data_IF_425576136237
#
_entry.id   IF_425576136237
#
_cell.length_a   1.000
_cell.length_b   1.000
_cell.length_c   1.000
_cell.angle_alpha   90.00
_cell.angle_beta   90.00
_cell.angle_gamma   90.00
#
_symmetry.space_group_name_H-M   'P 1'
#
loop_
_entity.id
_entity.type
_entity.pdbx_description
1 polymer ?
#
# COMPACT_ATOMS: atom_id res chain seq x y z
N UNK A 1 56.58 16.65 -7.08
CA UNK A 1 55.32 15.56 -8.03
C UNK A 1 54.87 15.21 -7.00
N UNK A 2 53.60 16.17 -6.77
CA UNK A 2 52.86 15.63 -5.57
C UNK A 2 51.84 14.70 -6.58
N UNK A 3 51.40 13.54 -5.85
CA UNK A 3 50.91 12.22 -6.34
C UNK A 3 49.30 12.59 -5.82
N UNK A 4 47.94 13.01 -6.22
CA UNK A 4 47.10 12.95 -5.66
C UNK A 4 46.76 11.92 -5.92
N UNK A 5 45.86 10.84 -4.60
CA UNK A 5 44.96 9.51 -4.75
C UNK A 5 43.75 10.01 -4.62
N UNK A 6 43.07 9.55 -5.81
CA UNK A 6 41.66 9.84 -6.37
C UNK A 6 41.18 8.96 -5.86
N UNK A 7 40.68 8.69 -4.55
CA UNK A 7 39.67 7.83 -3.86
C UNK A 7 38.43 7.72 -4.67
N UNK A 8 38.63 6.45 -5.20
CA UNK A 8 36.47 6.40 -6.36
C UNK A 8 36.00 5.50 -5.30
N UNK A 9 35.20 6.39 -4.67
CA UNK A 9 34.01 5.51 -3.78
C UNK A 9 33.05 5.14 -4.52
N UNK A 10 33.18 3.91 -5.68
CA UNK A 10 31.97 2.96 -5.78
C UNK A 10 31.10 2.91 -4.79
N UNK A 11 29.55 3.91 -4.84
CA UNK A 11 28.61 3.41 -4.61
C UNK A 11 27.77 2.25 -5.14
N UNK A 12 28.19 0.90 -4.35
CA UNK A 12 27.10 -0.17 -4.57
C UNK A 12 25.92 0.39 -4.41
N UNK A 13 25.24 0.58 -5.61
CA UNK A 13 23.63 0.70 -5.10
C UNK A 13 23.33 -1.02 -5.33
N UNK A 14 22.81 -0.89 -3.82
CA UNK A 14 21.87 -2.32 -3.29
C UNK A 14 21.05 -2.73 -4.52
N UNK A 15 20.81 -3.98 -4.85
CA UNK A 15 19.90 -4.41 -6.06
C UNK A 15 18.31 -4.20 -5.22
N UNK A 16 18.01 -2.89 -6.25
CA UNK A 16 16.31 -2.64 -5.97
C UNK A 16 15.42 -3.58 -6.48
N UNK A 17 14.71 -4.17 -6.02
CA UNK A 17 14.05 -5.35 -6.58
C UNK A 17 12.41 -4.63 -6.94
N UNK A 18 11.69 -5.02 -7.80
CA UNK A 18 10.37 -4.47 -8.11
C UNK A 18 9.26 -5.59 -7.24
N UNK A 19 8.52 -4.43 -6.91
CA UNK A 19 7.57 -5.35 -6.32
C UNK A 19 6.16 -5.37 -7.05
N UNK A 20 4.92 -5.70 -7.04
CA UNK A 20 4.28 -5.80 -7.94
C UNK A 20 2.84 -6.27 -6.95
N UNK A 21 2.12 -5.35 -6.48
CA UNK A 21 0.45 -5.02 -6.23
C UNK A 21 -0.55 -5.48 -7.13
N UNK A 22 -1.82 -5.73 -6.59
CA UNK A 22 -2.98 -5.88 -7.43
C UNK A 22 -4.22 -5.43 -6.81
N UNK A 23 -4.55 -4.82 -7.10
CA UNK A 23 -5.29 -3.38 -6.56
C UNK A 23 -7.30 -3.88 -7.00
N UNK A 24 -7.92 -4.07 -5.93
CA UNK A 24 -9.21 -4.20 -6.75
C UNK A 24 -10.28 -2.74 -7.19
N UNK A 25 -11.32 -3.11 -7.93
CA UNK A 25 -11.43 -1.42 -8.17
C UNK A 25 -12.27 -0.97 -7.33
N UNK A 26 -12.47 0.16 -6.30
CA UNK A 26 -12.55 1.06 -5.05
C UNK A 26 -14.26 1.69 -5.64
N UNK A 27 -14.58 1.79 -6.77
CA UNK A 27 -15.78 2.66 -7.67
C UNK A 27 -15.48 2.44 -8.96
N UNK A 28 -16.52 2.07 -9.46
CA UNK A 28 -16.93 2.38 -10.89
C UNK A 28 -18.53 2.60 -10.67
N UNK A 29 -18.64 3.18 -12.37
CA UNK A 29 -19.98 3.69 -13.05
C UNK A 29 -20.33 3.64 -14.00
N UNK A 30 -21.43 3.40 -14.85
CA UNK A 30 -21.61 3.70 -16.19
C UNK A 30 -22.37 4.88 -16.34
N UNK A 31 -22.18 5.92 -17.26
CA UNK A 31 -22.51 7.18 -17.54
C UNK A 31 -23.00 7.11 -18.82
N UNK A 32 -24.58 7.30 -18.70
CA UNK A 32 -25.67 7.29 -19.43
C UNK A 32 -25.80 9.20 -20.36
N UNK A 33 -25.86 8.63 -21.62
CA UNK A 33 -26.04 10.24 -22.23
C UNK A 33 -27.51 10.00 -22.24
N UNK A 34 -27.58 11.47 -21.80
CA UNK A 34 -29.77 11.56 -21.12
C UNK A 34 -29.67 12.72 -21.42
N UNK A 35 -30.60 13.74 -21.73
CA UNK A 35 -30.39 15.33 -21.96
C UNK A 35 -30.98 15.52 -20.08
N UNK A 36 -31.91 14.54 -19.36
CA UNK A 36 -32.19 14.68 -18.24
C UNK A 36 -31.14 14.37 -17.25
N UNK A 37 -29.79 13.81 -17.65
CA UNK A 37 -28.94 13.15 -16.96
C UNK A 37 -29.47 12.32 -15.37
N UNK A 38 -30.55 12.01 -15.96
CA UNK A 38 -31.03 10.81 -14.76
C UNK A 38 -30.51 9.38 -14.62
N UNK A 39 -29.46 8.89 -15.45
CA UNK A 39 -29.47 7.31 -15.51
C UNK A 39 -27.86 6.97 -15.16
N UNK A 40 -27.92 6.33 -14.28
CA UNK A 40 -26.57 5.71 -13.61
C UNK A 40 -26.86 4.18 -13.70
N UNK A 41 -25.59 3.28 -13.28
CA UNK A 41 -25.23 2.37 -13.06
C UNK A 41 -24.43 2.03 -12.09
N UNK A 42 -24.62 2.10 -10.95
CA UNK A 42 -23.08 2.56 -9.91
C UNK A 42 -23.22 0.99 -8.97
N UNK A 43 -24.30 0.43 -9.01
CA UNK A 43 -24.56 -0.86 -8.27
C UNK A 43 -24.90 -2.77 -9.21
N UNK A 44 -24.58 -2.18 -10.72
CA UNK A 44 -24.90 -3.14 -11.55
C UNK A 44 -24.16 -4.03 -11.90
N UNK A 45 -23.97 -5.07 -12.13
CA UNK A 45 -22.68 -6.13 -12.87
C UNK A 45 -21.61 -5.84 -13.96
N UNK A 46 -22.41 -4.92 -14.43
CA UNK A 46 -21.50 -4.48 -16.14
C UNK A 46 -21.35 -2.83 -16.09
N UNK A 47 -20.04 -2.93 -16.74
CA UNK A 47 -19.52 -1.35 -16.98
C UNK A 47 -19.67 -0.90 -18.61
N UNK A 48 -20.38 -0.21 -19.48
CA UNK A 48 -20.14 0.35 -20.67
C UNK A 48 -19.63 1.69 -21.22
N UNK A 49 -18.64 1.92 -22.36
CA UNK A 49 -17.85 2.10 -22.86
C UNK A 49 -18.37 2.32 -24.55
N UNK A 50 -18.84 3.44 -25.46
CA UNK A 50 -19.00 3.68 -26.95
C UNK A 50 -20.32 3.71 -27.09
N UNK A 51 -20.58 4.11 -28.25
CA UNK A 51 -22.08 4.72 -28.87
C UNK A 51 -22.52 3.21 -29.03
N UNK A 52 -23.69 3.09 -28.19
CA UNK A 52 -24.96 1.92 -29.18
C UNK A 52 -25.69 2.54 -30.24
N UNK A 53 -26.57 1.18 -30.61
CA UNK A 53 -26.88 1.18 -31.82
C UNK A 53 -28.02 2.30 -31.95
N UNK A 54 -28.68 2.68 -30.98
CA UNK A 54 -29.96 3.71 -30.58
C UNK A 54 -28.84 5.18 -31.18
N UNK A 55 -27.68 5.37 -30.87
CA UNK A 55 -26.98 6.24 -31.18
C UNK A 55 -26.58 6.92 -29.98
N UNK A 56 -27.18 6.86 -28.76
CA UNK A 56 -26.43 7.12 -27.24
C UNK A 56 -25.40 6.74 -26.48
N UNK A 57 -24.58 7.56 -26.15
CA UNK A 57 -23.28 7.41 -26.02
C UNK A 57 -23.35 7.03 -24.39
N UNK A 58 -22.67 5.96 -24.07
CA UNK A 58 -21.82 5.18 -22.93
C UNK A 58 -20.54 5.63 -22.52
N UNK A 59 -20.10 5.96 -21.10
CA UNK A 59 -18.71 6.28 -20.73
C UNK A 59 -18.50 5.56 -19.44
N UNK A 60 -17.28 4.28 -19.23
CA UNK A 60 -17.52 4.25 -17.84
C UNK A 60 -16.44 5.22 -17.16
N UNK A 61 -16.76 5.38 -15.90
CA UNK A 61 -15.73 5.60 -14.93
C UNK A 61 -15.45 4.59 -13.74
N UNK A 62 -13.84 4.44 -13.41
CA UNK A 62 -13.12 3.80 -12.83
C UNK A 62 -12.10 4.06 -11.56
N UNK A 63 -12.21 4.20 -10.56
CA UNK A 63 -11.25 3.94 -9.43
C UNK A 63 -10.53 2.85 -8.87
N UNK A 64 -9.74 3.29 -8.02
CA UNK A 64 -8.53 1.98 -7.24
C UNK A 64 -8.02 2.73 -6.49
N UNK A 65 -8.61 3.70 -5.21
CA UNK A 65 -8.37 4.63 -4.43
C UNK A 65 -7.66 3.79 -3.21
N UNK A 66 -7.70 2.71 -3.01
CA UNK A 66 -6.79 1.50 -2.15
C UNK A 66 -5.51 1.39 -2.80
N UNK A 67 -4.43 2.65 -2.77
CA UNK A 67 -3.10 2.75 -2.94
C UNK A 67 -1.98 1.55 -1.76
N UNK A 68 -2.51 1.63 -0.77
CA UNK A 68 -1.87 1.72 0.86
C UNK A 68 -1.29 0.82 0.54
N UNK A 69 -1.00 -0.30 0.07
CA UNK A 69 -0.14 -1.86 -0.18
C UNK A 69 1.04 -0.70 -0.54
N UNK A 70 1.11 -0.13 -1.25
CA UNK A 70 2.46 0.59 -2.22
C UNK A 70 3.06 1.55 -1.13
N UNK A 71 4.26 1.23 -0.81
CA UNK A 71 4.69 1.84 0.61
C UNK A 71 4.82 3.97 -0.04
N UNK A 72 4.71 4.41 0.82
CA UNK A 72 5.02 6.33 0.94
C UNK A 72 6.52 6.47 0.41
N UNK A 73 6.42 7.10 -0.89
CA UNK A 73 7.88 7.39 -1.63
C UNK A 73 7.95 6.50 -2.62
N UNK A 74 7.42 5.39 -2.49
CA UNK A 74 8.06 4.04 -3.93
C UNK A 74 7.90 5.09 -5.30
N UNK A 75 8.65 4.23 -6.40
CA UNK A 75 8.50 4.68 -7.03
C UNK A 75 7.93 3.76 -8.24
N UNK A 76 7.13 4.23 -9.03
CA UNK A 76 5.86 3.47 -9.97
C UNK A 76 6.90 2.94 -10.96
N UNK A 77 7.09 1.45 -11.10
CA UNK A 77 7.44 1.21 -13.06
C UNK A 77 7.05 0.91 -14.07
N UNK A 78 5.61 -0.06 -13.47
CA UNK A 78 4.86 -0.12 -14.44
C UNK A 78 3.09 -0.30 -13.87
N UNK A 79 2.16 0.19 -14.43
CA UNK A 79 0.32 -0.29 -14.58
C UNK A 79 -0.32 -0.64 -15.38
N UNK A 80 -0.75 -1.60 -15.24
CA UNK A 80 -1.77 -2.31 -16.18
C UNK A 80 -3.12 -2.67 -15.66
N UNK A 81 -3.80 -1.97 -16.31
CA UNK A 81 -5.44 -2.09 -16.44
C UNK A 81 -6.07 -3.70 -16.72
N UNK A 82 -6.41 -4.47 -15.80
CA UNK A 82 -7.25 -5.58 -16.07
C UNK A 82 -8.98 -5.28 -16.12
N UNK A 83 -9.34 -5.43 -17.30
CA UNK A 83 -10.43 -5.69 -17.85
C UNK A 83 -11.09 -6.97 -18.34
N UNK A 84 -12.63 -7.61 -18.27
CA UNK A 84 -12.85 -8.24 -18.19
C UNK A 84 -14.16 -8.05 -20.08
N UNK A 85 -14.03 -7.64 -20.98
CA UNK A 85 -15.21 -7.60 -22.20
C UNK A 85 -16.27 -8.93 -21.82
N UNK A 86 -17.45 -8.93 -21.49
CA UNK A 86 -18.40 -9.67 -21.53
C UNK A 86 -19.52 -9.29 -22.61
N UNK A 87 -19.65 -8.49 -23.28
CA UNK A 87 -20.53 -8.29 -24.76
C UNK A 87 -19.40 -7.18 -25.48
N UNK A 88 -19.57 -7.62 -27.14
CA UNK A 88 -19.95 -6.66 -28.08
C UNK A 88 -21.11 -6.44 -28.85
N UNK A 89 -21.23 -5.39 -29.69
CA UNK A 89 -22.28 -5.78 -30.77
C UNK A 89 -21.76 -4.87 -32.17
N UNK A 90 -20.42 -4.73 -32.10
CA UNK A 90 -19.76 -3.97 -33.46
C UNK A 90 -18.52 -4.45 -33.67
N UNK A 91 -17.91 -4.12 -34.55
CA UNK A 91 -16.39 -4.48 -35.08
C UNK A 91 -15.04 -4.39 -33.83
N UNK A 92 -13.94 -4.43 -34.36
CA UNK A 92 -12.84 -3.56 -33.33
C UNK A 92 -13.20 -2.43 -33.27
N UNK A 93 -12.77 -2.09 -32.05
CA UNK A 93 -13.07 -0.51 -31.55
C UNK A 93 -11.53 0.05 -30.38
N UNK A 94 -10.73 1.05 -30.31
CA UNK A 94 -10.00 1.74 -29.65
C UNK A 94 -10.90 1.36 -28.13
N UNK A 95 -10.25 1.40 -27.28
CA UNK A 95 -10.99 1.66 -25.91
C UNK A 95 -9.55 2.68 -25.38
N UNK A 96 -10.07 3.99 -24.81
CA UNK A 96 -9.15 5.31 -24.44
C UNK A 96 -9.01 4.86 -23.05
N UNK A 97 -8.53 5.02 -22.30
CA UNK A 97 -8.04 5.29 -20.61
C UNK A 97 -8.19 6.87 -20.32
N UNK A 98 -8.65 8.11 -20.13
CA UNK A 98 -8.58 9.14 -19.87
C UNK A 98 -8.39 9.55 -18.29
N UNK A 99 -7.24 10.37 -17.24
CA UNK A 99 -7.61 10.35 -16.19
C UNK A 99 -8.62 11.55 -16.06
N UNK A 100 -9.63 11.48 -15.22
CA UNK A 100 -11.01 12.09 -14.24
C UNK A 100 -9.68 13.23 -13.55
N UNK A 101 -10.60 14.61 -14.17
CA UNK A 101 -9.90 15.99 -13.26
C UNK A 101 -10.75 16.68 -12.00
N UNK A 102 -11.97 15.26 -11.82
CA UNK A 102 -13.11 15.99 -10.83
C UNK A 102 -13.17 14.73 -10.18
N UNK A 103 -13.20 14.57 -8.85
CA UNK A 103 -14.18 13.93 -8.19
C UNK A 103 -15.81 12.97 -8.58
N UNK A 104 -15.81 12.03 -8.17
CA UNK A 104 -17.69 11.43 -8.48
C UNK A 104 -17.77 11.02 -7.64
N UNK A 105 -19.12 10.03 -7.28
CA UNK A 105 -19.70 9.58 -6.38
C UNK A 105 -20.38 8.03 -7.40
N UNK A 106 -20.80 7.18 -6.78
CA UNK A 106 -21.10 6.26 -6.84
C UNK A 106 -22.35 5.71 -5.68
N UNK A 107 -23.68 5.88 -6.44
CA UNK A 107 -24.79 5.19 -5.48
C UNK A 107 -25.45 3.77 -5.33
N UNK A 108 -26.50 3.89 -5.28
CA UNK A 108 -27.34 2.47 -5.28
C UNK A 108 -27.97 2.23 -6.88
N UNK A 109 -27.55 2.92 -7.65
CA UNK A 109 -28.23 2.86 -8.70
C UNK A 109 -28.03 1.43 -9.37
N UNK A 110 -29.17 0.43 -9.93
CA UNK A 110 -28.73 -0.77 -10.00
C UNK A 110 -30.24 -1.08 -11.50
N UNK A 111 -29.29 -1.00 -12.84
CA UNK A 111 -29.71 -1.80 -13.93
C UNK A 111 -30.11 -3.09 -14.36
N UNK A 112 -31.61 -3.38 -14.37
CA UNK A 112 -31.69 -4.60 -14.52
C UNK A 112 -31.57 -5.52 -15.68
N UNK A 113 -31.57 -6.43 -15.55
CA UNK A 113 -31.18 -7.10 -17.10
C UNK A 113 -30.01 -7.47 -17.61
N UNK A 114 -29.56 -6.38 -18.68
CA UNK A 114 -28.87 -6.45 -19.70
C UNK A 114 -27.88 -4.77 -19.57
N UNK A 115 -28.52 -4.20 -18.27
CA UNK A 115 -27.73 -2.85 -18.28
C UNK A 115 -27.57 -2.26 -18.66
N UNK A 116 -27.43 -2.17 -20.29
CA UNK A 116 -27.48 -0.95 -21.18
C UNK A 116 -28.34 0.56 -21.42
N UNK A 117 -29.26 0.21 -20.91
CA UNK A 117 -30.41 1.25 -20.36
C UNK A 117 -30.13 1.97 -19.18
N UNK A 118 -29.44 1.44 -18.26
CA UNK A 118 -28.71 2.20 -16.94
C UNK A 118 -30.78 2.32 -16.13
N UNK A 119 -30.18 2.67 -15.08
CA UNK A 119 -31.16 2.61 -13.93
C UNK A 119 -31.67 3.96 -13.47
N UNK A 120 -32.76 4.37 -13.18
CA UNK A 120 -32.73 5.76 -12.46
C UNK A 120 -31.53 5.95 -11.25
N UNK A 121 -30.83 7.56 -11.63
CA UNK A 121 -29.58 7.61 -10.33
C UNK A 121 -30.79 8.25 -9.14
N UNK A 122 -29.64 7.44 -7.90
CA UNK A 122 -29.93 7.86 -6.46
C UNK A 122 -28.64 8.82 -6.55
N UNK A 123 -29.04 9.42 -5.27
CA UNK A 123 -28.29 10.07 -4.65
C UNK A 123 -26.86 9.95 -4.32
N UNK A 124 -25.62 10.59 -4.87
CA UNK A 124 -24.75 10.54 -4.93
C UNK A 124 -24.12 9.52 -6.08
N UNK A 125 -24.57 9.07 -6.87
CA UNK A 125 -24.43 8.73 -8.41
C UNK A 125 -23.95 9.78 -9.18
N UNK A 126 -22.68 9.56 -10.26
CA UNK A 126 -22.49 10.10 -11.32
C UNK A 126 -23.40 9.75 -12.55
N UNK A 127 -23.67 10.67 -12.97
CA UNK A 127 -24.24 10.58 -14.40
C UNK A 127 -23.73 11.20 -15.38
N UNK A 128 -24.38 11.57 -16.89
CA UNK A 128 -24.39 12.56 -17.82
C UNK A 128 -24.11 13.71 -17.44
N UNK A 129 -24.68 14.05 -16.72
CA UNK A 129 -25.00 15.37 -16.83
C UNK A 129 -24.21 15.99 -14.81
N UNK A 130 -24.58 15.17 -13.79
CA UNK A 130 -23.78 15.04 -12.93
C UNK A 130 -22.77 14.26 -12.14
N UNK A 131 -21.52 15.05 -11.43
CA UNK A 131 -20.59 14.16 -10.94
C UNK A 131 -20.99 13.92 -9.43
N UNK A 132 -22.05 14.13 -8.48
CA UNK A 132 -22.82 13.45 -7.73
C UNK A 132 -24.26 13.74 -7.83
N UNK A 133 -24.75 13.13 -8.20
CA UNK A 133 -26.22 13.23 -8.79
C UNK A 133 -27.51 13.99 -7.32
N UNK A 134 -28.27 14.77 -7.04
CA UNK A 134 -28.65 15.55 -8.10
C UNK A 134 -28.21 16.69 -8.26
N UNK A 135 -26.97 16.77 -7.39
CA UNK A 135 -26.96 18.57 -6.86
C UNK A 135 -25.19 19.43 -7.46
N UNK A 136 -24.26 18.16 -7.60
CA UNK A 136 -23.08 18.84 -8.41
C UNK A 136 -22.97 18.29 -9.84
N UNK A 137 -23.02 19.30 -10.55
CA UNK A 137 -22.39 18.71 -12.27
C UNK A 137 -21.08 18.88 -12.70
N UNK A 138 -21.13 17.90 -13.64
CA UNK A 138 -19.39 18.26 -14.54
C UNK A 138 -19.61 19.64 -15.04
N UNK A 139 -18.22 19.99 -15.51
CA UNK A 139 -18.44 21.26 -16.18
C UNK A 139 -18.22 21.12 -17.74
N UNK A 140 -18.43 19.29 -17.99
CA UNK A 140 -18.44 18.97 -19.12
C UNK A 140 -19.37 17.98 -19.17
N UNK A 141 -20.58 17.47 -19.89
CA UNK A 141 -21.64 16.62 -20.12
C UNK A 141 -20.84 15.38 -20.69
N UNK A 142 -20.97 14.42 -19.82
CA UNK A 142 -19.87 12.59 -19.70
C UNK A 142 -18.68 13.21 -19.21
N UNK A 143 -18.50 13.98 -18.26
CA UNK A 143 -17.30 14.09 -17.86
C UNK A 143 -16.04 14.85 -17.57
N UNK A 144 -15.29 15.73 -16.32
CA UNK A 144 -14.33 16.49 -16.83
C UNK A 144 -12.88 15.23 -16.41
N UNK A 145 -11.96 15.32 -17.69
CA UNK A 145 -10.96 14.68 -18.15
C UNK A 145 -9.99 15.12 -19.20
N UNK A 146 -8.48 14.98 -18.39
CA UNK A 146 -7.67 14.92 -19.46
C UNK A 146 -8.13 14.41 -21.01
N UNK A 147 -8.20 15.34 -21.72
CA UNK A 147 -7.84 15.35 -23.40
C UNK A 147 -7.60 13.92 -24.32
N UNK A 148 -5.72 14.60 -23.31
CA UNK A 148 -4.76 13.02 -23.62
C UNK A 148 -5.36 11.90 -22.78
N UNK A 149 -5.33 10.76 -23.54
CA UNK A 149 -5.03 9.42 -23.24
C UNK A 149 -4.14 9.18 -22.70
N UNK A 150 -4.19 8.58 -20.96
CA UNK A 150 -3.17 8.22 -20.41
C UNK A 150 -2.59 6.37 -21.28
N UNK A 151 -3.42 5.84 -21.82
CA UNK A 151 -3.54 4.24 -22.10
C UNK A 151 -4.58 4.09 -23.73
N UNK A 152 -4.28 3.16 -24.52
CA UNK A 152 -5.19 3.20 -25.29
C UNK A 152 -5.45 1.20 -25.82
N UNK A 153 -5.86 0.48 -25.63
CA UNK A 153 -6.29 -0.96 -26.49
C UNK A 153 -7.59 -1.02 -27.97
N UNK A 154 -6.79 -1.73 -28.29
CA UNK A 154 -7.90 -2.02 -29.64
C UNK A 154 -9.03 -3.81 -28.60
N UNK A 155 -10.06 -3.32 -28.64
CA UNK A 155 -11.09 -4.70 -28.29
C UNK A 155 -11.97 -4.71 -29.05
N UNK A 156 -11.75 -6.33 -29.31
CA UNK A 156 -12.37 -7.33 -30.40
C UNK A 156 -13.84 -7.59 -30.09
N UNK A 157 -12.75 -9.18 -29.55
CA UNK A 157 -13.88 -10.39 -29.13
C UNK A 157 -14.23 -10.42 -27.71
N UNK A 158 -15.32 -10.96 -27.28
CA UNK A 158 -15.08 -11.41 -25.32
C UNK A 158 -14.28 -11.81 -24.72
N UNK A 159 -13.54 -11.06 -23.44
CA UNK A 159 -12.45 -12.12 -23.22
C UNK A 159 -12.02 -11.12 -22.38
N UNK A 160 -10.80 -11.46 -21.49
CA UNK A 160 -9.77 -10.97 -20.76
C UNK A 160 -8.91 -9.87 -21.96
N UNK A 161 -8.84 -8.19 -21.15
CA UNK A 161 -8.26 -7.42 -21.77
C UNK A 161 -6.82 -6.71 -20.70
N UNK A 162 -5.54 -6.91 -21.29
CA UNK A 162 -4.14 -5.81 -19.83
C UNK A 162 -4.40 -4.84 -21.32
N UNK A 163 -4.83 -3.70 -20.63
CA UNK A 163 -4.14 -2.75 -20.79
C UNK A 163 -2.91 -2.09 -20.71
N UNK A 164 -1.66 -2.14 -21.39
CA UNK A 164 -0.30 -2.43 -20.88
C UNK A 164 0.45 -0.89 -20.31
N UNK A 165 1.03 -1.16 -19.62
CA UNK A 165 1.65 0.37 -19.07
C UNK A 165 2.36 1.31 -20.13
N UNK A 166 2.08 2.65 -19.87
CA UNK A 166 2.56 3.57 -20.27
C UNK A 166 3.06 4.71 -19.44
N UNK A 167 3.62 5.66 -20.01
CA UNK A 167 4.63 6.64 -19.07
C UNK A 167 2.99 7.84 -18.74
N UNK A 168 2.30 7.77 -19.31
CA UNK A 168 1.27 8.37 -18.57
C UNK A 168 0.68 7.83 -17.62
N UNK A 169 0.34 6.74 -17.81
CA UNK A 169 -0.50 5.78 -16.59
C UNK A 169 0.50 5.63 -15.26
N UNK A 170 1.64 5.43 -15.83
CA UNK A 170 3.00 5.61 -14.55
C UNK A 170 2.59 7.04 -13.84
N UNK A 171 2.66 7.70 -14.47
CA UNK A 171 2.43 9.35 -14.19
C UNK A 171 1.14 9.58 -13.31
N UNK A 172 0.07 9.15 -13.90
CA UNK A 172 -1.13 9.26 -13.21
C UNK A 172 -1.07 8.82 -11.78
N UNK A 173 -0.81 7.14 -11.63
CA UNK A 173 -0.66 6.79 -10.39
C UNK A 173 0.58 6.94 -9.32
N UNK A 174 1.43 7.48 -10.30
CA UNK A 174 2.99 7.91 -9.32
C UNK A 174 2.03 9.53 -8.59
N UNK A 175 1.18 10.50 -9.20
CA UNK A 175 0.61 11.67 -8.66
C UNK A 175 -0.36 11.44 -7.67
N UNK A 176 -0.99 10.08 -7.81
CA UNK A 176 -2.19 9.58 -6.86
C UNK A 176 -1.61 8.84 -5.43
N UNK A 177 -0.38 8.50 -5.82
CA UNK A 177 0.51 7.83 -4.51
C UNK A 177 1.38 9.30 -3.97
N UNK A 178 1.72 10.41 -4.36
CA UNK A 178 1.90 11.66 -3.87
C UNK A 178 1.38 12.25 -3.21
N UNK A 179 0.00 12.23 -3.92
CA UNK A 179 -1.46 13.13 -3.08
C UNK A 179 -2.71 12.35 -3.56
N UNK A 180 -2.79 11.32 -2.39
CA UNK A 180 -3.91 10.68 -2.89
C UNK A 180 -5.33 11.41 -2.92
N UNK A 181 -5.68 12.63 -2.44
CA UNK A 181 -6.84 13.60 -2.83
C UNK A 181 -6.97 13.59 -4.01
N UNK A 182 -5.97 13.25 -5.31
CA UNK A 182 -6.44 13.34 -6.52
C UNK A 182 -6.93 12.55 -7.12
N UNK A 183 -6.60 11.67 -6.40
CA UNK A 183 -7.26 9.85 -7.19
C UNK A 183 -8.59 10.05 -7.19
N UNK A 184 -8.94 10.57 -8.64
CA UNK A 184 -10.32 10.13 -9.15
C UNK A 184 -10.68 9.07 -10.03
N UNK A 185 -9.61 8.31 -10.11
CA UNK A 185 -9.39 7.53 -11.35
C UNK A 185 -9.55 7.94 -12.85
N UNK A 186 -10.03 7.13 -13.59
CA UNK A 186 -9.71 7.37 -15.56
C UNK A 186 -11.18 6.83 -15.59
N UNK A 187 -11.66 7.27 -16.67
CA UNK A 187 -12.68 7.34 -17.69
C UNK A 187 -12.50 6.47 -18.98
N UNK A 188 -13.67 5.59 -19.49
CA UNK A 188 -13.36 4.80 -20.72
C UNK A 188 -14.05 4.74 -21.55
N UNK A 189 -13.69 5.30 -22.48
CA UNK A 189 -13.89 5.77 -23.67
C UNK A 189 -13.85 4.77 -24.96
N UNK A 190 -14.73 3.96 -25.83
CA UNK A 190 -14.53 3.55 -26.59
C UNK A 190 -15.09 4.73 -27.94
N UNK A 191 -14.83 4.25 -29.26
CA UNK A 191 -15.19 5.16 -30.32
C UNK A 191 -16.40 5.89 -30.16
N UNK A 192 -16.52 6.94 -29.94
CA UNK A 192 -17.79 7.90 -29.82
C UNK A 192 -18.22 8.16 -31.09
N UNK A 193 -17.47 8.12 -32.20
CA UNK A 193 -17.85 8.48 -33.58
C UNK A 193 -18.75 7.31 -34.27
N UNK A 194 -18.65 6.09 -34.37
CA UNK A 194 -19.41 5.14 -35.16
C UNK A 194 -19.56 3.91 -33.84
N UNK A 195 -20.92 2.81 -34.31
CA UNK A 195 -21.57 1.90 -33.05
C UNK A 195 -20.22 1.13 -32.65
N UNK A 196 -20.18 1.06 -31.42
CA UNK A 196 -18.90 0.76 -30.88
C UNK A 196 -18.80 0.02 -29.19
N UNK A 197 -20.27 0.16 -28.71
CA UNK A 197 -20.79 -0.35 -27.40
C UNK A 197 -20.01 -1.16 -27.14
N UNK A 198 -19.19 -1.17 -25.84
CA UNK A 198 -18.38 -2.44 -25.56
C UNK A 198 -19.36 -2.47 -23.82
N UNK A 199 -19.57 -3.68 -23.05
CA UNK A 199 -19.77 -4.16 -22.02
C UNK A 199 -18.51 -4.76 -21.40
N UNK A 200 -18.28 -4.20 -20.36
CA UNK A 200 -17.17 -5.23 -19.12
C UNK A 200 -17.96 -5.18 -18.15
N UNK A 201 -17.22 -6.60 -17.26
CA UNK A 201 -17.86 -6.31 -15.89
C UNK A 201 -17.08 -5.49 -14.90
N UNK A 202 -18.04 -5.44 -14.23
CA UNK A 202 -17.97 -3.85 -12.87
C UNK A 202 -17.40 -4.49 -11.50
N UNK A 203 -16.82 -4.12 -11.04
CA UNK A 203 -16.41 -4.45 -9.68
C UNK A 203 -17.57 -5.51 -8.66
N UNK A 204 -18.90 -5.07 -9.29
CA UNK A 204 -20.26 -5.96 -8.45
C UNK A 204 -20.57 -7.33 -9.08
N UNK A 205 -19.67 -7.19 -10.31
CA UNK A 205 -19.87 -8.50 -10.69
C UNK A 205 -19.95 -9.93 -10.17
N UNK A 206 -20.65 -10.98 -10.12
CA UNK A 206 -20.48 -12.06 -9.51
C UNK A 206 -19.50 -13.17 -9.79
N UNK A 207 -18.54 -12.50 -10.76
CA UNK A 207 -17.50 -13.27 -11.24
C UNK A 207 -16.45 -12.80 -10.46
N UNK A 208 -15.96 -12.82 -9.68
CA UNK A 208 -14.67 -11.94 -9.13
C UNK A 208 -13.42 -11.75 -9.65
N UNK A 209 -13.24 -13.11 -10.53
CA UNK A 209 -12.09 -12.93 -11.44
C UNK A 209 -11.92 -12.51 -12.40
N UNK A 210 -13.06 -11.58 -12.93
CA UNK A 210 -13.46 -11.32 -14.11
C UNK A 210 -13.24 -9.54 -13.87
N UNK A 211 -13.63 -9.23 -12.57
CA UNK A 211 -13.60 -7.81 -11.55
C UNK A 211 -12.58 -7.08 -12.58
N UNK A 212 -12.53 -6.01 -12.41
CA UNK A 212 -11.46 -4.69 -13.71
C UNK A 212 -10.46 -5.02 -12.14
N UNK A 213 -9.34 -4.54 -12.16
CA UNK A 213 -8.03 -4.88 -11.27
C UNK A 213 -7.01 -3.70 -11.99
N UNK A 214 -6.21 -3.62 -10.96
CA UNK A 214 -4.81 -2.30 -11.51
C UNK A 214 -3.67 -3.14 -10.41
N UNK A 215 -2.87 -3.77 -11.49
CA UNK A 215 -1.76 -4.28 -11.46
C UNK A 215 -0.19 -3.08 -11.36
N UNK A 216 0.22 -2.93 -10.44
CA UNK A 216 1.05 -2.21 -10.12
C UNK A 216 2.74 -2.59 -9.66
N UNK A 217 3.51 -2.21 -10.36
CA UNK A 217 5.24 -2.58 -10.38
C UNK A 217 5.57 -1.75 -9.80
N UNK A 218 6.25 -1.63 -8.71
CA UNK A 218 6.78 -0.69 -8.20
C UNK A 218 8.14 -0.58 -7.32
N UNK A 219 9.05 -0.08 -7.69
CA UNK A 219 10.10 0.00 -6.60
C UNK A 219 10.12 1.25 -5.55
N UNK A 220 9.89 0.14 -4.30
CA UNK A 220 10.39 0.72 -2.71
C UNK A 220 11.68 1.67 -2.96
N UNK A 221 11.32 2.89 -2.36
CA UNK A 221 12.80 3.99 -2.23
C UNK A 221 12.88 3.94 -0.69
N UNK A 222 11.62 2.98 0.18
CA UNK A 222 12.38 2.10 1.22
C UNK A 222 13.73 1.26 1.08
N UNK A 223 14.94 1.29 1.45
CA UNK A 223 15.92 0.14 1.30
C UNK A 223 15.08 -1.33 1.83
N UNK A 224 13.27 -1.68 1.58
CA UNK A 224 13.02 -2.55 2.58
C UNK A 224 13.19 -1.93 4.13
N UNK A 225 12.68 -2.95 5.16
CA UNK A 225 13.80 -3.50 5.84
C UNK A 225 15.03 -3.91 5.43
N UNK A 226 16.21 -3.50 5.68
CA UNK A 226 17.55 -3.55 5.32
C UNK A 226 17.40 -5.45 4.90
N UNK A 227 17.61 -5.88 4.07
CA UNK A 227 17.69 -7.63 3.81
C UNK A 227 17.75 -8.08 5.83
N UNK A 228 16.81 -8.76 5.96
CA UNK A 228 16.24 -9.13 7.04
C UNK A 228 17.96 -8.71 8.23
N UNK A 229 17.43 -7.92 8.63
CA UNK A 229 18.49 -8.12 9.94
C UNK A 229 17.81 -8.40 11.09
N UNK A 230 17.12 -9.39 11.31
CA UNK A 230 16.18 -9.65 12.29
C UNK A 230 17.02 -9.87 13.25
N UNK A 231 17.30 -9.19 14.56
CA UNK A 231 17.84 -8.78 15.65
C UNK A 231 16.59 -9.15 16.78
N UNK A 232 15.81 -8.86 16.07
CA UNK A 232 13.92 -9.09 17.06
C UNK A 232 14.20 -10.34 17.14
N UNK A 233 13.43 -11.05 18.30
CA UNK A 233 13.00 -12.01 19.21
C UNK A 233 13.79 -12.01 20.73
N UNK A 234 13.40 -13.28 20.97
CA UNK A 234 13.76 -13.61 22.23
C UNK A 234 15.34 -14.51 22.58
N UNK A 235 16.17 -13.38 23.40
CA UNK A 235 17.44 -13.49 23.37
C UNK A 235 17.80 -14.47 25.02
N UNK A 236 18.29 -14.97 25.38
CA UNK A 236 18.53 -15.25 26.87
C UNK A 236 20.40 -15.82 26.69
N UNK A 237 21.00 -15.94 28.32
CA UNK A 237 21.97 -16.74 28.43
C UNK A 237 21.71 -18.18 28.82
N UNK A 238 22.69 -18.83 28.43
CA UNK A 238 21.88 -20.64 28.68
C UNK A 238 22.13 -20.92 29.96
N UNK A 239 23.56 -19.90 30.37
CA UNK A 239 23.79 -20.51 31.91
C UNK A 239 23.19 -19.60 33.15
N UNK A 240 21.96 -19.04 32.85
CA UNK A 240 21.10 -18.42 33.80
C UNK A 240 19.73 -18.67 33.39
N UNK A 241 19.05 -19.36 34.15
CA UNK A 241 17.58 -20.38 33.75
C UNK A 241 16.61 -18.68 34.63
N UNK A 242 15.91 -19.09 33.72
CA UNK A 242 14.13 -17.92 34.28
C UNK A 242 14.31 -16.49 33.55
N UNK A 243 15.47 -16.13 32.92
CA UNK A 243 15.61 -14.33 32.52
C UNK A 243 16.14 -14.22 31.01
N UNK A 244 15.49 -13.43 30.54
CA UNK A 244 15.92 -12.91 28.81
C UNK A 244 15.67 -12.20 28.60
N UNK A 245 15.50 -11.52 27.68
CA UNK A 245 15.44 -10.42 26.79
C UNK A 245 14.04 -10.72 25.26
N UNK A 246 13.67 -9.99 25.42
CA UNK A 246 12.96 -9.56 24.19
C UNK A 246 13.09 -8.39 23.13
N UNK A 247 14.35 -8.58 22.53
CA UNK A 247 14.56 -7.67 21.08
C UNK A 247 13.21 -7.36 20.46
N UNK A 248 13.37 -5.86 20.14
CA UNK A 248 11.92 -5.49 19.18
C UNK A 248 12.58 -4.72 18.06
N UNK A 249 12.79 -4.98 16.72
CA UNK A 249 13.61 -3.78 15.83
C UNK A 249 12.27 -3.33 14.89
N UNK A 250 12.39 -2.01 14.83
CA UNK A 250 11.11 -1.49 14.16
C UNK A 250 11.17 -0.25 13.63
N UNK A 251 10.23 0.58 13.04
CA UNK A 251 11.09 1.58 11.76
C UNK A 251 11.10 2.81 12.84
N UNK A 252 10.29 2.66 14.18
CA UNK A 252 10.85 3.87 15.23
C UNK A 252 12.20 3.54 16.05
N UNK A 253 12.57 2.65 15.55
CA UNK A 253 14.09 2.24 16.79
C UNK A 253 13.72 1.02 17.05
N UNK A 254 14.99 0.62 18.22
CA UNK A 254 14.97 -0.61 18.95
C UNK A 254 14.28 -0.38 20.37
N UNK A 255 13.34 -1.58 20.76
CA UNK A 255 12.70 -1.65 22.42
C UNK A 255 13.06 -3.08 22.65
N UNK A 256 13.87 -2.96 23.92
CA UNK A 256 14.09 -4.27 24.32
C UNK A 256 13.22 -4.30 26.31
N UNK A 257 12.90 -5.78 26.08
CA UNK A 257 12.55 -5.90 27.44
C UNK A 257 13.30 -7.10 28.22
N UNK A 258 13.64 -6.46 29.42
CA UNK A 258 13.76 -7.66 30.46
C UNK A 258 13.08 -8.61 31.07
N UNK A 259 13.54 -9.47 30.94
CA UNK A 259 12.30 -10.29 32.18
C UNK A 259 13.36 -11.27 32.85
N UNK A 260 13.65 -11.15 34.31
CA UNK A 260 14.16 -11.95 34.92
C UNK A 260 14.31 -11.29 36.38
N UNK A 261 15.67 -11.58 37.21
CA UNK A 261 15.40 -11.23 38.67
C UNK A 261 16.81 -10.42 39.18
N UNK A 262 16.01 -9.40 40.34
CA UNK A 262 17.39 -8.16 40.89
C UNK A 262 18.21 -9.16 41.66
N UNK A 263 18.80 -8.59 42.05
CA UNK A 263 20.38 -9.40 43.19
C UNK A 263 20.19 -10.11 44.16
N UNK A 264 18.52 -9.45 44.69
CA UNK A 264 18.06 -10.03 45.93
C UNK A 264 16.95 -10.94 45.74
N UNK A 265 16.87 -11.69 43.61
CA UNK A 265 16.23 -12.73 43.99
C UNK A 265 14.68 -12.77 43.69
N UNK A 266 14.39 -11.36 43.75
CA UNK A 266 13.01 -11.10 43.25
C UNK A 266 12.98 -10.93 41.58
N UNK A 267 11.74 -10.93 41.21
CA UNK A 267 11.40 -10.91 39.37
C UNK A 267 11.39 -9.53 39.20
N UNK A 268 11.72 -9.12 38.57
CA UNK A 268 12.27 -8.18 38.03
C UNK A 268 11.79 -8.07 36.20
N UNK A 269 11.19 -7.19 35.78
CA UNK A 269 10.24 -6.46 34.75
C UNK A 269 10.91 -5.02 34.00
N UNK A 270 11.72 -4.66 33.17
CA UNK A 270 12.49 -3.84 32.64
C UNK A 270 12.24 -3.66 31.09
N UNK A 271 11.48 -2.20 30.66
CA UNK A 271 11.60 -1.60 29.58
C UNK A 271 12.35 -0.88 28.83
N UNK A 272 13.13 -0.38 27.78
CA UNK A 272 14.18 0.25 27.47
C UNK A 272 13.00 1.35 27.10
N UNK A 273 13.70 2.65 27.19
CA UNK A 273 13.53 3.60 25.67
C UNK A 273 13.73 3.00 24.44
N UNK A 274 13.41 4.14 23.39
CA UNK A 274 13.36 3.41 22.18
C UNK A 274 14.71 3.81 21.44
N UNK A 275 15.46 3.39 20.93
CA UNK A 275 17.05 3.82 20.57
C UNK A 275 17.27 3.96 18.59
N UNK A 276 16.97 4.55 17.98
CA UNK A 276 17.30 4.54 16.68
C UNK A 276 18.82 4.12 16.54
N UNK A 277 19.11 2.84 15.85
CA UNK A 277 20.42 2.17 15.36
C UNK A 277 20.13 1.63 14.03
N UNK A 278 21.14 2.39 13.21
CA UNK A 278 21.32 2.71 11.75
C UNK A 278 22.53 2.91 11.08
N UNK A 279 23.73 1.71 10.55
CA UNK A 279 23.63 0.62 10.86
C UNK A 279 24.00 0.08 12.06
N UNK A 280 24.21 -1.79 12.37
CA UNK A 280 24.77 -2.21 13.48
C UNK A 280 26.01 -2.37 12.65
N UNK A 281 26.90 -2.15 13.93
CA UNK A 281 28.08 -2.13 13.84
C UNK A 281 28.61 -3.74 15.23
N UNK A 282 29.40 -4.16 14.70
CA UNK A 282 29.40 -5.73 15.53
C UNK A 282 30.84 -4.80 16.54
N UNK A 283 30.72 -5.20 17.73
CA UNK A 283 31.47 -4.78 18.59
C UNK A 283 31.44 -3.40 19.52
N UNK A 284 30.22 -2.76 18.75
CA UNK A 284 29.60 -1.34 19.20
C UNK A 284 29.01 -1.66 20.34
N UNK A 285 29.22 -0.51 21.01
CA UNK A 285 28.56 -0.70 22.31
C UNK A 285 27.05 0.24 22.73
N UNK A 286 25.88 -0.49 22.71
CA UNK A 286 24.69 0.41 22.04
C UNK A 286 24.01 0.89 23.46
N UNK A 287 23.68 1.72 23.58
CA UNK A 287 23.02 2.18 25.21
C UNK A 287 21.63 2.29 25.07
N UNK A 288 20.88 1.70 26.42
CA UNK A 288 19.43 1.42 26.28
C UNK A 288 19.00 1.93 27.82
N UNK A 289 18.22 3.04 28.31
CA UNK A 289 17.50 3.82 29.25
C UNK A 289 16.95 1.98 29.83
N UNK A 290 17.00 1.60 30.89
CA UNK A 290 15.97 0.74 31.27
C UNK A 290 15.04 1.52 32.57
N UNK A 291 13.88 1.44 32.35
CA UNK A 291 12.76 1.94 32.91
C UNK A 291 11.85 0.83 33.73
N UNK A 292 11.75 1.11 35.12
CA UNK A 292 10.87 -0.46 35.79
C UNK A 292 9.73 0.69 36.34
N UNK A 293 8.28 -0.14 36.11
CA UNK A 293 7.02 0.22 36.65
C UNK A 293 6.21 -0.43 37.84
N UNK A 294 5.75 0.45 38.62
CA UNK A 294 5.25 -0.53 39.22
C UNK A 294 3.90 -1.75 39.05
N UNK A 295 4.27 -2.91 39.80
CA UNK A 295 3.13 -4.04 39.00
C UNK A 295 1.62 -3.03 39.30
N UNK A 296 1.05 -3.37 37.65
CA UNK A 296 -0.48 -3.23 37.50
C UNK A 296 -1.16 -4.18 37.60
N UNK A 297 -2.05 -4.01 37.00
CA UNK A 297 -3.60 -5.05 36.52
C UNK A 297 -3.52 -5.30 35.24
N UNK A 298 -3.95 -6.56 34.44
CA UNK A 298 -4.58 -6.34 32.85
C UNK A 298 -5.42 -4.88 32.93
N UNK A 299 -6.57 -4.75 33.70
CA UNK A 299 -7.41 -4.06 33.70
C UNK A 299 -7.11 -2.61 33.81
N UNK A 300 -5.65 -2.28 34.54
CA UNK A 300 -5.39 -1.07 35.15
C UNK A 300 -3.62 -0.79 35.21
N UNK A 301 -2.98 -0.95 33.98
CA UNK A 301 -1.58 -1.10 33.76
C UNK A 301 -1.19 0.22 34.10
N UNK A 302 0.20 0.15 34.61
CA UNK A 302 0.79 1.09 34.92
C UNK A 302 0.99 2.24 33.69
N UNK A 303 0.93 3.48 33.79
CA UNK A 303 0.98 4.55 32.46
C UNK A 303 2.33 4.57 32.49
N UNK A 304 2.71 4.86 31.51
CA UNK A 304 3.88 5.33 30.70
C UNK A 304 4.85 6.47 31.35
N UNK A 305 3.98 7.07 31.97
CA UNK A 305 4.21 8.47 32.57
C UNK A 305 4.96 8.46 33.87
N UNK A 306 4.18 7.14 34.32
CA UNK A 306 4.70 6.46 35.51
C UNK A 306 6.06 5.49 35.63
N UNK A 307 6.40 5.31 34.85
CA UNK A 307 8.01 4.48 35.02
C UNK A 307 8.83 5.63 35.13
N UNK A 308 10.16 4.79 35.99
CA UNK A 308 10.87 5.58 36.46
C UNK A 308 12.37 4.79 36.01
N UNK A 309 13.72 5.63 36.15
CA UNK A 309 14.55 5.13 35.61
C UNK A 309 15.00 4.01 36.50
N UNK A 310 15.46 2.80 36.14
CA UNK A 310 16.10 1.72 37.23
C UNK A 310 17.41 1.64 37.10
N UNK A 311 18.35 1.99 35.49
CA UNK A 311 19.91 1.85 34.74
C UNK A 311 19.63 1.94 33.90
N UNK A 312 20.88 0.97 33.06
CA UNK A 312 20.97 1.38 31.53
C UNK A 312 21.44 -0.21 31.27
N UNK A 313 21.39 -0.59 30.08
CA UNK A 313 21.10 -1.72 29.13
C UNK A 313 22.84 -1.58 28.60
N UNK A 314 23.13 -2.10 28.64
CA UNK A 314 24.55 -1.96 27.11
C UNK A 314 24.35 -3.22 26.05
N UNK A 315 24.23 -2.95 24.83
CA UNK A 315 24.36 -4.13 24.25
C UNK A 315 25.65 -4.52 23.71
N UNK A 316 26.16 -5.18 23.04
CA UNK A 316 27.07 -5.16 22.40
C UNK A 316 27.06 -6.58 21.40
N UNK A 317 26.88 -6.37 20.28
CA UNK A 317 26.35 -7.45 18.96
C UNK A 317 28.31 -8.53 18.56
N UNK A 318 27.99 -9.20 18.75
CA UNK A 318 29.20 -10.13 18.30
C UNK A 318 28.87 -10.68 17.30
N UNK A 319 27.63 -11.29 16.94
CA UNK A 319 27.09 -11.99 15.55
C UNK A 319 25.46 -11.33 15.28
N UNK A 320 24.84 -12.10 14.76
CA UNK A 320 23.82 -12.00 13.94
C UNK A 320 22.14 -12.93 15.42
N UNK A 321 23.44 -13.53 16.16
CA UNK A 321 22.73 -14.75 17.22
C UNK A 321 23.34 -14.76 18.39
N UNK A 322 24.40 -13.60 18.68
CA UNK A 322 25.39 -13.67 19.58
C UNK A 322 25.33 -12.28 20.11
N UNK A 323 25.27 -12.00 21.61
CA UNK A 323 25.85 -10.69 22.06
C UNK A 323 26.20 -10.46 23.60
N UNK A 324 26.39 -9.63 23.76
CA UNK A 324 27.30 -9.54 25.30
C UNK A 324 25.88 -8.41 25.33
N UNK A 325 25.05 -8.42 26.48
CA UNK A 325 24.64 -7.65 27.27
C UNK A 325 24.17 -7.09 28.67
N UNK A 326 24.70 -5.87 29.35
CA UNK A 326 25.30 -5.85 30.34
C UNK A 326 24.01 -4.63 31.25
N UNK A 327 22.89 -5.21 31.26
CA UNK A 327 22.40 -4.11 32.95
C UNK A 327 23.00 -3.96 33.85
N UNK A 328 23.34 -2.60 34.20
CA UNK A 328 23.95 -1.57 34.88
C UNK A 328 22.76 -1.02 35.87
N UNK A 329 22.56 -1.22 37.08
CA UNK A 329 21.18 -0.49 37.28
C UNK A 329 21.21 -0.44 39.06
N UNK A 330 20.19 -0.05 39.77
CA UNK A 330 20.15 0.48 40.89
C UNK A 330 20.81 -1.08 42.04
N UNK A 331 20.23 -2.50 41.39
CA UNK A 331 20.92 -3.79 42.65
C UNK A 331 22.32 -4.17 42.05
N UNK A 332 22.67 -3.14 40.82
CA UNK A 332 24.06 -3.92 40.28
C UNK A 332 24.23 -3.97 38.88
N UNK A 333 25.85 -5.21 38.94
CA UNK A 333 26.06 -4.94 37.30
C UNK A 333 25.63 -6.66 37.00
N UNK A 334 24.43 -6.95 35.81
CA UNK A 334 24.38 -8.27 35.32
C UNK A 334 24.94 -8.05 34.39
N UNK A 335 25.81 -9.00 34.06
CA UNK A 335 26.72 -9.55 32.47
C UNK A 335 25.78 -11.02 31.72
N UNK A 336 25.32 -10.37 31.01
CA UNK A 336 24.63 -12.39 30.23
C UNK A 336 24.74 -12.31 28.75
N UNK A 337 25.94 -13.39 28.32
CA UNK A 337 26.36 -14.02 27.11
C UNK A 337 24.85 -14.08 26.03
N UNK A 338 24.46 -13.27 25.99
CA UNK A 338 23.08 -13.54 25.13
C UNK A 338 23.48 -14.15 23.99
N UNK A 339 22.34 -14.98 23.79
CA UNK A 339 22.29 -15.82 22.59
C UNK A 339 20.58 -15.65 21.94
N UNK A 340 20.43 -15.77 20.51
CA UNK A 340 19.13 -15.53 19.85
C UNK A 340 18.11 -16.94 20.09
N UNK A 341 17.34 -17.37 20.34
CA UNK A 341 16.76 -18.55 20.32
C UNK A 341 16.25 -19.13 18.94
N UNK A 342 15.17 -17.65 18.45
CA UNK A 342 14.53 -17.92 17.20
C UNK A 342 14.74 -16.69 16.78
N UNK A 343 14.70 -17.00 15.32
CA UNK A 343 14.03 -15.22 14.56
C UNK A 343 13.25 -15.28 13.54
N UNK A 344 12.78 -14.27 12.87
CA UNK A 344 11.43 -14.42 12.16
C UNK A 344 12.37 -15.01 11.31
N UNK A 345 11.63 -16.38 10.50
CA UNK A 345 11.48 -17.03 8.94
C UNK A 345 11.69 -15.68 7.61
N UNK A 346 13.17 -15.72 6.78
CA UNK A 346 12.81 -15.20 5.90
C UNK A 346 13.95 -13.66 5.90
N UNK A 347 14.74 -14.01 7.35
CA UNK A 347 15.26 -12.79 7.71
C UNK A 347 17.25 -12.57 7.75
N UNK A 348 17.75 -12.42 6.50
CA UNK A 348 19.38 -12.55 6.99
C UNK A 348 20.10 -11.65 7.54
N UNK A 349 21.01 -12.05 8.31
CA UNK A 349 21.66 -10.75 8.89
C UNK A 349 22.52 -10.53 8.02
N UNK A 350 23.11 -9.28 7.27
CA UNK A 350 23.73 -8.76 6.78
C UNK A 350 24.61 -7.95 7.55
N UNK A 351 26.03 -7.37 7.23
CA UNK A 351 26.68 -6.70 7.60
C UNK A 351 27.35 -5.65 6.79
N UNK A 352 26.28 -5.60 5.99
CA UNK A 352 26.81 -4.41 4.52
C UNK A 352 26.28 -2.83 4.82
#
# INVERSE_FOLDING_TARGET
>A
MRLFLILVCCLLAAPVSAETVVIDASQDNTLYESSQGALSNGAGDYLFAGRTLNQGLRRAVIAFKDLGEIPEGATIQSVRIHLWQSRENAAATTLSVHRLDSDWGEGTSNASGQEGAGAAATAGDATWNHRFFDNLTWNNPGGDFSATASAQITVDNNGAYMIESTQALVADVQGWLDDPNSNFGWILLADEGATSARRFNSRENPMQEQRPMLEVEYLSNDPGPAPGSDWSGPWFDPTLDGEGYLVFVTPAGWLIYYFGYSSDNQRLWLVSDIVTIDPVEFGTTYEFSMLVGAPGSYTEPTPSSELTSWGTLQVVLDGCTTGVFTLDGVDGVKVSNAQKIVGVDGNSCSTE
#
